data_IF_265679850141
#
_entry.id   IF_265679850141
#
_cell.length_a   1.000
_cell.length_b   1.000
_cell.length_c   1.000
_cell.angle_alpha   90.00
_cell.angle_beta   90.00
_cell.angle_gamma   90.00
#
_symmetry.space_group_name_H-M   'P 1'
#
loop_
_entity.id
_entity.type
_entity.pdbx_description
1 polymer ?
#
# COMPACT_ATOMS: atom_id res chain seq x y z
N UNK A 1 -19.42 -0.90 11.48
CA UNK A 1 -18.75 0.31 12.31
C UNK A 1 -19.44 1.68 12.45
N UNK A 2 -19.96 1.40 13.82
CA UNK A 2 -20.88 2.60 13.78
C UNK A 2 -20.28 3.58 14.44
N UNK A 3 -19.54 4.11 14.12
CA UNK A 3 -18.58 6.03 14.65
C UNK A 3 -18.98 6.88 13.85
N UNK A 4 -18.76 7.69 14.31
CA UNK A 4 -19.10 8.88 14.16
C UNK A 4 -18.13 9.06 13.14
N UNK A 5 -18.50 9.21 11.58
CA UNK A 5 -17.73 9.36 10.47
C UNK A 5 -16.94 10.87 10.81
N UNK A 6 -15.27 10.99 10.47
CA UNK A 6 -14.43 12.04 10.99
C UNK A 6 -15.02 13.09 9.92
N UNK A 7 -15.26 14.01 10.11
CA UNK A 7 -15.51 15.46 9.31
C UNK A 7 -14.13 15.82 8.67
N UNK A 8 -14.28 15.42 7.37
CA UNK A 8 -12.70 15.94 6.92
C UNK A 8 -12.84 17.44 6.43
N UNK A 9 -13.97 18.45 6.92
CA UNK A 9 -14.27 19.77 6.85
C UNK A 9 -13.43 20.51 8.16
N UNK A 10 -13.55 19.42 9.04
CA UNK A 10 -12.33 20.20 10.26
C UNK A 10 -10.91 19.98 9.76
N UNK A 11 -10.05 20.87 10.03
CA UNK A 11 -8.60 20.53 9.82
C UNK A 11 -8.48 19.77 11.04
N UNK A 12 -8.80 20.00 12.21
CA UNK A 12 -8.12 19.39 13.48
C UNK A 12 -8.18 18.18 12.83
N UNK A 13 -9.96 17.73 13.04
CA UNK A 13 -10.18 16.46 12.67
C UNK A 13 -9.49 15.11 11.84
N UNK A 14 -8.95 15.96 10.75
CA UNK A 14 -8.26 15.36 9.67
C UNK A 14 -7.08 14.95 10.05
N UNK A 15 -6.34 15.80 10.67
CA UNK A 15 -4.83 16.12 11.12
C UNK A 15 -4.45 14.83 12.46
N UNK A 16 -5.75 14.82 13.27
CA UNK A 16 -5.65 14.46 14.46
C UNK A 16 -5.95 12.47 13.80
N UNK A 17 -6.43 12.56 12.83
CA UNK A 17 -6.80 11.42 12.27
C UNK A 17 -5.71 10.97 11.63
N UNK A 18 -5.03 11.52 10.63
CA UNK A 18 -3.85 10.90 10.11
C UNK A 18 -2.40 10.48 11.35
N UNK A 19 -2.26 11.67 12.18
CA UNK A 19 -1.31 11.30 13.40
C UNK A 19 -1.66 10.32 13.56
N UNK A 20 -2.72 9.44 14.81
CA UNK A 20 -2.94 8.75 15.09
C UNK A 20 -3.14 7.49 14.65
N UNK A 21 -3.60 7.60 13.51
CA UNK A 21 -3.41 6.36 12.70
C UNK A 21 -1.77 6.06 12.24
N UNK A 22 -0.83 7.18 12.06
CA UNK A 22 0.33 6.98 11.57
C UNK A 22 1.47 6.66 13.19
N UNK A 23 0.66 6.60 14.41
CA UNK A 23 0.74 6.48 15.21
C UNK A 23 0.79 4.82 15.84
N UNK A 24 0.08 4.12 15.01
CA UNK A 24 -1.25 2.80 15.51
C UNK A 24 -0.39 1.82 14.62
N UNK A 25 -0.15 3.03 13.14
CA UNK A 25 1.12 1.84 12.26
C UNK A 25 2.70 1.52 13.08
N UNK A 26 2.64 2.88 13.54
CA UNK A 26 3.95 2.50 14.21
C UNK A 26 4.19 1.13 15.77
N UNK A 27 3.10 1.52 15.95
CA UNK A 27 3.34 0.85 17.40
C UNK A 27 2.36 -0.27 16.96
N UNK A 28 2.12 -0.77 16.01
CA UNK A 28 1.19 -2.14 15.46
C UNK A 28 2.33 -3.31 16.21
N UNK A 29 1.94 -4.71 16.38
CA UNK A 29 2.33 -5.58 17.17
C UNK A 29 3.08 -5.96 16.08
N UNK A 30 3.13 -6.10 14.76
CA UNK A 30 3.81 -6.80 13.93
C UNK A 30 4.53 -5.94 13.49
N UNK A 31 4.88 -4.86 13.83
CA UNK A 31 5.75 -3.78 13.42
C UNK A 31 7.07 -4.15 13.74
N UNK A 32 8.29 -3.98 12.69
CA UNK A 32 9.82 -4.16 13.23
C UNK A 32 10.35 -3.25 12.06
N UNK A 33 10.91 -2.43 12.66
CA UNK A 33 11.36 -1.06 11.86
C UNK A 33 10.51 -1.04 10.41
N UNK A 34 11.19 -1.32 9.39
CA UNK A 34 11.11 -0.45 8.35
C UNK A 34 9.36 -1.49 7.51
N UNK A 35 9.38 -2.75 8.28
CA UNK A 35 9.09 -3.61 7.72
C UNK A 35 7.60 -4.35 8.75
N UNK A 36 6.70 -4.89 8.38
CA UNK A 36 5.36 -5.99 9.04
C UNK A 36 6.15 -7.18 9.07
N UNK A 37 6.14 -7.95 9.98
CA UNK A 37 6.25 -9.48 10.02
C UNK A 37 4.96 -10.40 11.12
N UNK A 38 4.82 -10.60 9.85
CA UNK A 38 3.20 -11.62 9.75
C UNK A 38 3.53 -12.94 10.86
N UNK A 39 2.45 -13.39 12.01
CA UNK A 39 2.60 -14.68 12.02
C UNK A 39 2.82 -15.58 10.66
N UNK A 40 2.63 -17.05 11.27
CA UNK A 40 2.83 -18.37 10.86
C UNK A 40 1.49 -19.11 10.79
N UNK A 41 0.39 -18.22 10.95
CA UNK A 41 -0.74 -19.04 10.79
C UNK A 41 -1.82 -17.33 10.83
N UNK A 42 -2.94 -17.64 10.33
CA UNK A 42 -4.33 -16.59 10.03
C UNK A 42 -4.57 -16.60 8.69
N UNK A 43 -4.92 -15.33 7.85
CA UNK A 43 -5.43 -15.27 6.24
C UNK A 43 -4.91 -13.81 5.92
N UNK A 44 -4.48 -13.48 5.13
CA UNK A 44 -3.44 -12.41 4.31
C UNK A 44 -4.49 -12.45 2.97
N UNK A 45 -4.96 -11.16 3.24
CA UNK A 45 -5.98 -10.49 1.63
C UNK A 45 -4.90 -9.41 1.24
N UNK A 46 -4.27 -9.76 -0.12
CA UNK A 46 -3.33 -9.11 -0.49
C UNK A 46 -3.57 -8.25 -1.73
N UNK A 47 -4.29 -6.84 -1.48
CA UNK A 47 -4.35 -6.41 -2.92
C UNK A 47 -3.01 -5.84 -3.84
N UNK A 48 -3.27 -5.13 -5.18
CA UNK A 48 -2.12 -4.42 -5.88
C UNK A 48 -2.56 -2.73 -5.57
N UNK A 49 -2.16 -2.20 -6.64
CA UNK A 49 -2.41 -0.88 -6.79
C UNK A 49 -4.14 -0.39 -6.69
N UNK A 50 -4.61 0.33 -5.90
CA UNK A 50 -5.71 0.76 -5.48
C UNK A 50 -6.57 2.15 -6.32
N UNK A 51 -5.15 3.56 -6.26
CA UNK A 51 -5.63 4.51 -6.95
C UNK A 51 -6.92 5.41 -6.28
N UNK A 52 -7.45 5.21 -5.30
CA UNK A 52 -8.94 6.43 -4.91
C UNK A 52 -9.89 5.43 -6.00
N UNK A 53 -9.77 3.94 -6.12
CA UNK A 53 -11.00 3.01 -6.39
C UNK A 53 -12.27 2.71 -5.58
N UNK A 54 -12.66 3.62 -5.79
CA UNK A 54 -13.31 3.42 -4.47
C UNK A 54 -14.79 2.46 -4.28
N UNK A 55 -14.83 1.36 -4.71
CA UNK A 55 -15.63 0.30 -5.36
C UNK A 55 -15.03 -0.79 -5.06
N UNK A 56 -13.55 -0.99 -4.81
CA UNK A 56 -12.87 -2.03 -5.20
C UNK A 56 -12.06 -1.74 -3.92
N UNK A 57 -12.06 -0.68 -2.92
CA UNK A 57 -11.42 -0.14 -1.80
C UNK A 57 -12.73 -1.10 -0.76
N UNK A 58 -14.22 -0.70 -1.53
CA UNK A 58 -15.10 -1.51 -0.24
C UNK A 58 -15.36 -2.82 -0.48
N UNK A 59 -14.91 -3.62 -2.12
CA UNK A 59 -14.99 -5.07 -1.64
C UNK A 59 -13.99 -5.66 -1.37
N UNK A 60 -12.19 -5.12 -1.07
CA UNK A 60 -11.53 -5.72 -0.67
C UNK A 60 -11.67 -5.32 1.02
N UNK A 61 -12.04 -4.47 1.68
CA UNK A 61 -12.39 -4.40 3.06
C UNK A 61 -13.52 -5.56 3.49
N UNK A 62 -14.90 -5.83 2.16
CA UNK A 62 -15.32 -6.56 2.75
C UNK A 62 -14.80 -7.78 3.00
N UNK A 63 -14.02 -8.36 1.73
CA UNK A 63 -13.62 -9.75 1.64
C UNK A 63 -12.03 -9.97 2.51
N UNK A 64 -11.65 -8.70 3.32
CA UNK A 64 -10.69 -8.65 4.26
C UNK A 64 -11.54 -9.28 5.58
N UNK A 65 -12.67 -9.53 6.23
CA UNK A 65 -13.63 -10.27 7.17
C UNK A 65 -12.53 -9.50 8.19
N UNK A 66 -12.29 -8.88 8.82
CA UNK A 66 -11.56 -8.31 10.09
C UNK A 66 -11.72 -8.38 11.38
N UNK A 67 -13.44 -8.54 11.44
CA UNK A 67 -14.75 -8.35 12.64
C UNK A 67 -14.70 -9.73 12.74
N UNK A 68 -14.01 -11.07 11.96
CA UNK A 68 -14.36 -12.13 12.19
C UNK A 68 -13.43 -12.80 12.82
N UNK A 69 -12.16 -12.08 12.90
CA UNK A 69 -10.84 -12.43 13.52
C UNK A 69 -9.90 -11.89 13.50
N UNK A 70 -9.53 -11.69 14.58
CA UNK A 70 -7.94 -10.87 14.88
C UNK A 70 -6.60 -11.68 13.84
N UNK A 71 -6.89 -12.45 13.70
CA UNK A 71 -5.83 -13.33 12.66
C UNK A 71 -5.98 -13.39 10.96
N UNK A 72 -6.89 -11.84 10.78
CA UNK A 72 -7.29 -11.69 9.87
C UNK A 72 -6.64 -10.91 9.08
N UNK A 73 -6.00 -10.22 8.23
CA UNK A 73 -5.00 -9.46 7.71
C UNK A 73 -5.06 -9.03 6.60
N UNK A 74 -5.10 -7.67 6.31
CA UNK A 74 -4.84 -6.96 4.70
C UNK A 74 -4.01 -6.14 4.14
N UNK A 75 -3.16 -6.47 3.18
CA UNK A 75 -2.59 -5.39 2.69
C UNK A 75 -2.65 -4.24 1.50
N UNK A 76 -2.91 -3.09 1.61
CA UNK A 76 -3.39 -1.98 1.33
C UNK A 76 -2.55 -1.58 0.28
N UNK A 77 -1.80 -1.10 -1.02
CA UNK A 77 -0.66 0.15 -1.29
C UNK A 77 -1.57 0.61 -2.96
N UNK A 78 -0.86 2.15 -2.98
CA UNK A 78 -0.52 2.76 -3.86
C UNK A 78 -2.32 3.11 -4.04
N UNK A 79 -2.71 3.74 -2.81
CA UNK A 79 -4.00 4.18 -2.62
C UNK A 79 -4.16 5.55 -3.82
N UNK A 80 -3.45 6.40 -3.88
CA UNK A 80 -3.77 7.74 -4.18
C UNK A 80 -3.44 7.81 -5.50
N UNK A 81 -4.07 8.93 -6.28
CA UNK A 81 -3.92 9.72 -7.80
C UNK A 81 -4.54 8.85 -8.46
N UNK A 82 -5.89 8.89 -8.06
CA UNK A 82 -7.07 7.89 -9.20
C UNK A 82 -7.52 8.80 -10.74
N UNK A 83 -7.61 8.30 -11.71
CA UNK A 83 -7.75 8.85 -12.42
C UNK A 83 -9.06 9.95 -12.87
N UNK A 84 -9.62 10.00 -11.84
CA UNK A 84 -10.82 11.12 -11.38
C UNK A 84 -10.27 12.08 -10.82
N UNK A 85 -9.82 13.55 -11.52
CA UNK A 85 -10.31 14.40 -11.02
C UNK A 85 -12.06 15.58 -11.11
N UNK A 86 -11.76 16.11 -9.50
CA UNK A 86 -13.27 17.34 -9.32
C UNK A 86 -12.57 18.85 -9.75
N UNK A 87 -12.89 19.46 -10.69
CA UNK A 87 -12.25 20.37 -10.84
C UNK A 87 -10.87 20.84 -10.92
N UNK A 88 -10.20 20.11 -11.41
CA UNK A 88 -9.27 19.43 -11.93
C UNK A 88 -7.80 19.50 -10.49
N UNK A 89 -9.17 18.96 -9.28
CA UNK A 89 -8.27 19.00 -8.12
C UNK A 89 -8.35 17.39 -8.07
N UNK A 90 -6.95 16.22 -7.41
CA UNK A 90 -7.37 15.09 -7.10
C UNK A 90 -7.91 14.96 -5.14
N UNK A 91 -8.63 14.72 -4.88
CA UNK A 91 -9.37 14.60 -3.96
C UNK A 91 -8.85 12.76 -3.10
N UNK A 92 -8.08 12.35 -3.61
CA UNK A 92 -7.60 11.06 -3.40
C UNK A 92 -7.12 10.83 -1.55
N UNK A 93 -6.61 11.93 -1.10
CA UNK A 93 -6.58 12.42 0.23
C UNK A 93 -7.83 11.82 1.30
N UNK A 94 -8.68 11.59 1.11
CA UNK A 94 -10.15 11.02 1.59
C UNK A 94 -9.69 9.47 1.15
N UNK A 95 -8.72 8.97 0.34
CA UNK A 95 -8.92 7.55 0.48
C UNK A 95 -8.04 6.94 1.86
N UNK A 96 -6.79 8.22 1.66
CA UNK A 96 -6.19 7.45 2.97
C UNK A 96 -6.44 7.97 3.95
N UNK A 97 -8.08 8.82 4.28
CA UNK A 97 -8.86 9.20 5.82
C UNK A 97 -9.37 7.62 5.72
N UNK A 98 -10.21 7.29 4.49
CA UNK A 98 -11.04 6.18 4.65
C UNK A 98 -9.93 5.16 5.47
N UNK A 99 -8.58 4.90 4.89
CA UNK A 99 -8.21 4.05 5.23
C UNK A 99 -7.55 4.17 6.64
N UNK A 100 -7.10 5.43 7.03
CA UNK A 100 -6.72 5.46 8.40
C UNK A 100 -7.60 5.53 9.26
N UNK A 101 -9.03 5.79 9.31
CA UNK A 101 -10.09 5.11 9.71
C UNK A 101 -10.08 3.82 10.16
N UNK A 102 -10.26 2.90 9.01
CA UNK A 102 -9.99 1.34 9.32
C UNK A 102 -8.71 1.11 10.03
N UNK A 103 -7.52 1.40 10.00
CA UNK A 103 -5.51 1.66 10.85
C UNK A 103 -6.74 1.44 12.19
N UNK A 104 -7.29 2.61 12.32
CA UNK A 104 -7.55 2.67 13.56
C UNK A 104 -8.31 1.83 14.35
N UNK A 105 -8.95 1.37 13.57
CA UNK A 105 -10.16 0.35 14.10
C UNK A 105 -9.30 -0.94 14.09
N UNK A 106 -8.64 -1.76 13.32
CA UNK A 106 -7.87 -2.69 13.22
C UNK A 106 -6.68 -2.70 12.67
N UNK A 107 -5.61 -2.11 14.24
CA UNK A 107 -3.73 -1.63 14.05
C UNK A 107 -3.42 -2.75 13.33
N UNK A 108 -3.34 -3.91 14.13
CA UNK A 108 -2.46 -5.11 14.02
C UNK A 108 -3.09 -6.17 12.41
N UNK A 109 -4.09 -5.75 12.11
CA UNK A 109 -4.85 -6.18 11.08
C UNK A 109 -4.48 -5.45 9.47
N UNK A 110 -4.44 -4.36 9.53
CA UNK A 110 -4.07 -3.42 8.50
C UNK A 110 -3.31 -3.03 8.16
N UNK A 111 -2.39 -3.44 6.94
CA UNK A 111 -0.62 -2.99 6.45
C UNK A 111 -0.79 -2.35 5.75
N UNK A 112 -0.78 -1.10 5.29
CA UNK A 112 -0.54 0.06 4.24
C UNK A 112 0.72 0.09 3.91
N UNK A 113 1.36 -0.04 2.98
CA UNK A 113 2.15 -0.11 2.48
C UNK A 113 2.53 0.26 1.40
N UNK A 114 4.06 1.17 1.41
CA UNK A 114 4.44 2.56 1.05
C UNK A 114 4.48 2.29 -0.49
N UNK A 115 4.02 2.90 -1.41
CA UNK A 115 3.34 2.91 -3.15
C UNK A 115 4.39 4.31 -3.22
N UNK A 116 4.36 3.89 -4.78
CA UNK A 116 5.44 5.13 -5.40
C UNK A 116 4.46 6.18 -5.66
N UNK A 117 3.48 6.14 -5.89
CA UNK A 117 2.64 7.41 -5.44
C UNK A 117 2.24 8.22 -4.01
N UNK A 118 2.77 7.34 -2.95
CA UNK A 118 2.76 7.60 -1.87
C UNK A 118 4.10 8.39 -1.70
N UNK A 119 5.00 7.89 -1.85
CA UNK A 119 6.78 8.43 -1.59
C UNK A 119 6.55 10.12 -2.73
N UNK A 120 6.14 9.64 -4.06
CA UNK A 120 5.99 10.63 -4.82
C UNK A 120 5.38 12.22 -3.97
N UNK A 121 3.80 12.07 -3.44
CA UNK A 121 3.05 13.11 -2.53
C UNK A 121 4.68 13.72 -1.22
N UNK A 122 4.65 12.65 -0.66
CA UNK A 122 5.70 12.78 0.54
C UNK A 122 7.29 13.51 0.08
N UNK A 123 7.35 13.27 -0.91
CA UNK A 123 8.88 14.17 -1.54
C UNK A 123 8.37 15.24 -2.84
N UNK A 124 7.20 15.78 -2.70
CA UNK A 124 6.95 16.77 -3.36
C UNK A 124 7.38 16.15 -5.11
N UNK A 125 7.32 14.89 -5.29
CA UNK A 125 8.33 14.40 -6.31
C UNK A 125 6.78 14.44 -7.41
N UNK A 126 7.01 15.44 -8.96
CA UNK A 126 5.77 15.04 -9.96
C UNK A 126 5.92 13.63 -10.18
N UNK A 127 4.50 13.28 -10.49
CA UNK A 127 4.19 12.01 -11.00
C UNK A 127 2.93 12.05 -12.10
N UNK A 128 2.66 11.44 -12.88
CA UNK A 128 1.50 11.98 -13.91
C UNK A 128 1.26 10.61 -14.29
N UNK A 129 -0.33 10.22 -14.56
CA UNK A 129 -0.89 9.91 -15.18
C UNK A 129 -1.96 9.86 -16.60
N UNK A 130 -0.95 11.10 -17.14
CA UNK A 130 -1.53 11.82 -18.63
C UNK A 130 -2.41 12.78 -18.06
N UNK A 131 -2.73 13.33 -16.97
CA UNK A 131 -3.33 14.45 -16.61
C UNK A 131 -2.76 15.43 -16.24
N UNK A 132 -1.40 15.49 -15.76
CA UNK A 132 -1.20 16.82 -15.10
C UNK A 132 -0.19 15.69 -14.17
N UNK A 133 0.97 17.10 -13.41
CA UNK A 133 1.22 16.37 -11.90
C UNK A 133 0.20 16.34 -10.84
N UNK A 134 0.11 14.93 -10.86
CA UNK A 134 -0.80 14.28 -9.94
C UNK A 134 -0.79 14.80 -8.24
N UNK A 135 0.61 15.17 -7.99
CA UNK A 135 0.85 15.42 -6.40
C UNK A 135 0.30 17.28 -6.60
N UNK A 136 0.53 18.00 -7.65
CA UNK A 136 -0.07 19.50 -7.55
C UNK A 136 -1.34 19.43 -7.51
N UNK A 137 -2.07 18.56 -8.26
CA UNK A 137 -3.65 18.62 -8.31
C UNK A 137 -4.27 18.08 -7.02
N UNK A 138 -3.33 17.06 -6.06
CA UNK A 138 -3.86 16.99 -4.25
C UNK A 138 -3.44 18.02 -4.01
N UNK A 139 -2.48 18.51 -3.86
CA UNK A 139 -2.20 19.84 -3.00
C UNK A 139 -3.20 20.67 -2.74
N UNK A 140 -3.83 21.23 -3.98
CA UNK A 140 -4.53 22.07 -4.67
C UNK A 140 -6.08 21.60 -4.07
N UNK A 141 -6.24 20.67 -4.28
CA UNK A 141 -7.41 20.00 -3.27
C UNK A 141 -7.61 20.13 -1.86
N UNK A 142 -6.50 19.73 -1.56
CA UNK A 142 -5.66 19.74 0.15
C UNK A 142 -6.33 21.74 0.59
N UNK A 143 -5.44 22.34 -0.01
CA UNK A 143 -5.76 24.12 0.04
C UNK A 143 -6.97 24.48 0.02
N UNK A 144 -7.66 24.05 -1.08
CA UNK A 144 -9.29 24.50 -1.45
C UNK A 144 -10.16 24.10 -0.39
N UNK A 145 -9.37 22.56 0.16
CA UNK A 145 -10.38 22.37 1.39
C UNK A 145 -10.27 23.03 3.11
N UNK A 146 -9.09 23.41 2.98
CA UNK A 146 -8.73 23.54 4.36
C UNK A 146 -8.06 25.32 4.24
N UNK A 147 -7.76 25.82 3.44
CA UNK A 147 -7.41 27.30 3.24
C UNK A 147 -6.19 27.51 4.06
N UNK A 148 -5.81 28.24 5.13
CA UNK A 148 -4.74 28.74 5.63
C UNK A 148 -4.37 27.44 6.76
N UNK A 149 -4.77 27.17 6.87
CA UNK A 149 -5.39 25.62 7.45
C UNK A 149 -4.40 24.24 7.35
N UNK A 150 -4.45 24.68 5.63
CA UNK A 150 -4.07 23.07 4.99
C UNK A 150 -2.75 22.70 4.96
N UNK A 151 -1.44 23.46 5.53
CA UNK A 151 0.13 22.99 5.73
C UNK A 151 0.13 22.50 7.11
N UNK A 152 -0.90 22.04 8.38
CA UNK A 152 -1.25 21.30 9.06
C UNK A 152 -1.55 19.89 8.79
N UNK A 153 -2.81 19.72 7.57
CA UNK A 153 -3.26 18.44 7.65
C UNK A 153 -2.32 18.18 6.62
N UNK A 154 -1.30 18.58 5.82
CA UNK A 154 -0.30 18.48 4.89
C UNK A 154 0.64 17.58 5.34
N UNK A 155 0.95 18.62 6.27
CA UNK A 155 2.28 17.47 7.78
C UNK A 155 1.22 16.18 8.31
N UNK A 156 0.27 16.40 8.60
CA UNK A 156 -0.29 15.03 9.02
C UNK A 156 -0.33 14.16 8.27
N UNK A 157 -0.59 14.61 6.76
CA UNK A 157 -0.82 13.17 6.00
C UNK A 157 0.79 12.70 5.28
N UNK A 158 1.71 13.88 5.78
CA UNK A 158 2.61 13.01 5.30
C UNK A 158 3.38 12.43 6.30
N UNK A 159 3.30 12.55 7.46
CA UNK A 159 3.21 11.60 8.62
C UNK A 159 3.12 10.35 8.54
N UNK A 160 1.45 10.54 7.88
CA UNK A 160 0.91 9.08 7.72
C UNK A 160 1.50 8.48 6.51
N UNK A 161 2.00 8.74 5.70
CA UNK A 161 2.45 8.13 4.21
C UNK A 161 3.85 7.95 4.65
N UNK A 162 4.48 8.71 6.11
CA UNK A 162 6.32 8.32 6.34
C UNK A 162 5.97 6.98 7.28
N UNK A 163 4.79 7.19 7.94
CA UNK A 163 4.93 5.64 8.80
C UNK A 163 4.62 4.39 7.96
N UNK A 164 3.70 4.37 7.02
CA UNK A 164 3.35 3.36 5.81
C UNK A 164 4.55 2.13 5.77
N UNK A 165 4.88 1.47 6.20
CA UNK A 165 6.25 0.11 5.84
C UNK A 165 6.24 -0.35 4.54
N UNK A 166 8.06 -0.44 4.50
CA UNK A 166 8.18 -0.60 3.03
C UNK A 166 8.00 -2.04 2.59
N UNK A 167 7.84 -3.20 3.01
CA UNK A 167 6.93 -4.54 2.87
C UNK A 167 6.50 -5.05 3.94
N UNK A 168 5.99 -6.48 3.84
CA UNK A 168 5.12 -7.20 4.76
C UNK A 168 5.76 -9.10 4.27
N UNK A 169 6.63 -9.10 5.58
CA UNK A 169 7.04 -10.77 4.97
C UNK A 169 6.27 -11.58 6.46
N UNK A 170 6.09 -12.58 5.69
CA UNK A 170 5.59 -14.09 6.00
C UNK A 170 6.66 -14.86 6.66
N UNK A 171 5.89 -15.45 7.49
CA UNK A 171 7.17 -16.45 8.52
C UNK A 171 7.62 -17.40 7.36
N UNK A 172 6.71 -18.05 6.60
CA UNK A 172 6.82 -19.04 5.10
C UNK A 172 7.46 -18.43 3.71
N UNK A 173 7.99 -17.15 3.74
CA UNK A 173 9.12 -16.52 3.06
C UNK A 173 8.61 -15.82 1.87
N UNK A 174 7.06 -15.54 1.95
CA UNK A 174 6.35 -14.51 1.18
C UNK A 174 7.07 -13.21 1.57
N UNK A 175 7.51 -12.33 0.70
CA UNK A 175 8.27 -10.87 1.16
C UNK A 175 7.19 -10.09 -0.21
N UNK A 176 6.07 -9.30 0.32
CA UNK A 176 5.23 -8.73 -0.64
C UNK A 176 5.87 -6.90 -0.16
N UNK A 177 6.13 -6.32 -1.20
CA UNK A 177 6.52 -4.60 -1.60
C UNK A 177 5.90 -3.82 -2.77
N UNK A 178 5.86 -2.92 -2.38
CA UNK A 178 5.32 -2.33 -3.94
C UNK A 178 6.14 -2.40 -5.30
N UNK A 179 7.19 -2.43 -4.99
CA UNK A 179 8.43 -3.17 -6.27
C UNK A 179 9.14 -3.71 -5.63
N UNK A 180 10.18 -3.90 -6.46
CA UNK A 180 11.74 -4.00 -6.01
C UNK A 180 12.05 -3.36 -7.08
N UNK A 181 13.95 -3.19 -6.36
CA UNK A 181 14.97 -2.42 -7.52
C UNK A 181 14.99 -2.94 -8.97
N UNK A 182 14.97 -2.38 -10.01
CA UNK A 182 15.40 -2.94 -10.90
C UNK A 182 16.74 -3.17 -11.37
N UNK A 183 16.86 -4.78 -12.48
CA UNK A 183 18.62 -5.28 -12.40
C UNK A 183 19.46 -4.44 -12.75
N UNK A 184 18.94 -3.35 -12.94
CA UNK A 184 20.51 -2.41 -13.73
C UNK A 184 20.44 -1.42 -12.93
N UNK A 185 19.69 -1.17 -11.51
CA UNK A 185 20.29 -0.33 -10.91
C UNK A 185 20.73 -1.60 -9.14
N UNK A 186 20.74 -2.21 -9.45
CA UNK A 186 20.71 -3.49 -7.90
C UNK A 186 22.05 -2.74 -7.84
N UNK A 187 23.38 -2.19 -8.08
CA UNK A 187 24.54 -1.83 -7.77
C UNK A 187 24.48 -0.48 -6.96
N UNK A 188 23.68 0.12 -6.80
CA UNK A 188 23.33 1.12 -6.37
C UNK A 188 21.97 1.03 -5.03
N UNK A 189 22.05 -0.44 -5.04
CA UNK A 189 20.60 -0.52 -3.88
C UNK A 189 20.93 -1.37 -2.55
N UNK A 190 20.93 -0.48 -1.47
CA UNK A 190 21.64 -0.94 -0.12
C UNK A 190 19.91 -1.82 0.36
N UNK A 191 20.44 -3.77 0.26
CA UNK A 191 18.69 -4.47 0.92
C UNK A 191 18.94 -4.33 2.20
N UNK A 192 19.92 -3.59 3.12
CA UNK A 192 19.80 -3.57 4.23
C UNK A 192 18.35 -2.79 4.87
N UNK A 193 17.94 -1.70 3.51
CA UNK A 193 16.97 -0.54 4.31
C UNK A 193 15.98 -1.30 4.96
N UNK A 194 15.92 -2.81 4.44
CA UNK A 194 14.62 -3.42 5.27
C UNK A 194 14.85 -3.58 6.44
N UNK A 195 15.93 -3.47 7.18
CA UNK A 195 16.89 -4.31 8.78
C UNK A 195 17.40 -3.58 9.44
N UNK A 196 16.93 -1.80 9.22
CA UNK A 196 17.16 -0.90 10.00
C UNK A 196 16.08 0.33 10.38
N UNK A 197 16.51 1.25 11.17
CA UNK A 197 15.45 2.59 11.17
C UNK A 197 15.70 3.40 10.15
N UNK A 198 14.66 3.55 9.72
CA UNK A 198 14.48 4.92 8.63
C UNK A 198 15.21 6.30 8.98
N UNK A 199 15.55 6.48 8.34
CA UNK A 199 15.81 8.40 8.69
C UNK A 199 15.33 9.33 7.33
N UNK A 200 15.04 10.20 6.96
CA UNK A 200 14.66 11.56 6.65
C UNK A 200 15.21 11.19 5.43
N UNK A 201 16.34 10.71 5.25
CA UNK A 201 17.56 10.56 4.04
C UNK A 201 17.09 9.81 3.29
N UNK A 202 16.84 8.77 3.65
CA UNK A 202 16.63 7.34 3.26
C UNK A 202 15.02 7.93 2.21
N UNK A 203 14.21 8.72 2.51
CA UNK A 203 12.92 8.99 1.21
C UNK A 203 13.68 10.03 0.16
N UNK A 204 14.98 10.52 0.00
CA UNK A 204 14.99 11.33 -0.45
C UNK A 204 15.89 11.08 -1.92
N UNK A 205 15.59 11.75 -3.39
CA UNK A 205 16.13 11.25 -4.39
C UNK A 205 16.05 9.92 -4.73
N UNK A 206 16.29 9.83 -6.89
CA UNK A 206 15.60 8.53 -7.65
C UNK A 206 17.27 7.85 -7.19
N UNK A 207 17.92 7.57 -6.43
CA UNK A 207 19.21 6.98 -6.10
C UNK A 207 18.58 6.32 -4.76
N UNK A 208 17.91 6.86 -3.91
CA UNK A 208 17.82 5.72 -2.68
C UNK A 208 17.24 4.36 -2.37
N UNK A 209 17.50 3.60 -1.68
CA UNK A 209 17.17 2.21 -1.60
C UNK A 209 15.13 2.37 -1.78
N UNK A 210 14.46 3.19 -1.34
CA UNK A 210 13.30 3.53 -0.49
C UNK A 210 12.43 3.25 -2.16
N UNK A 211 13.21 4.54 -3.14
CA UNK A 211 12.66 4.59 -4.63
C UNK A 211 13.34 3.85 -5.12
N UNK A 212 14.42 2.88 -4.80
CA UNK A 212 14.41 1.80 -5.82
C UNK A 212 13.46 0.76 -5.95
N UNK A 213 12.90 0.16 -4.44
CA UNK A 213 12.03 -0.90 -3.80
C UNK A 213 10.82 0.31 -4.02
N UNK A 214 10.19 1.16 -4.99
CA UNK A 214 9.30 1.59 -5.45
C UNK A 214 8.65 2.00 -6.83
N UNK A 215 9.88 2.50 -7.38
CA UNK A 215 9.59 2.42 -8.80
C UNK A 215 10.27 1.61 -9.57
N UNK A 216 11.32 0.66 -9.00
CA UNK A 216 12.51 -0.57 -10.06
C UNK A 216 10.77 -1.63 -11.09
N UNK A 217 11.59 -1.52 -11.53
CA UNK A 217 10.86 -2.27 -13.21
C UNK A 217 11.87 -3.62 -13.81
N UNK A 218 11.72 -4.10 -14.50
CA UNK A 218 12.52 -5.18 -15.44
C UNK A 218 13.07 -5.67 -14.64
N UNK A 219 12.79 -6.49 -13.22
CA UNK A 219 13.18 -8.02 -12.78
C UNK A 219 13.50 -9.17 -13.28
N UNK A 220 14.88 -9.21 -13.20
CA UNK A 220 15.55 -10.45 -13.21
C UNK A 220 15.68 -11.72 -12.53
N UNK A 221 15.68 -13.08 -12.66
CA UNK A 221 15.55 -14.42 -12.40
C UNK A 221 16.80 -14.19 -11.25
N UNK A 222 18.21 -13.95 -11.37
CA UNK A 222 19.92 -14.15 -10.55
C UNK A 222 19.38 -12.94 -9.74
N UNK A 223 18.83 -11.94 -10.45
CA UNK A 223 18.43 -10.59 -9.06
C UNK A 223 17.47 -10.75 -8.02
N UNK A 224 16.63 -11.95 -8.86
CA UNK A 224 15.69 -12.10 -7.29
C UNK A 224 16.09 -12.79 -6.40
N UNK A 225 16.58 -14.31 -7.18
CA UNK A 225 17.26 -15.05 -6.68
C UNK A 225 18.37 -14.57 -5.31
N UNK A 226 19.24 -13.40 -5.59
CA UNK A 226 19.83 -12.64 -4.74
C UNK A 226 19.18 -11.92 -3.43
N UNK A 227 18.08 -11.06 -3.73
CA UNK A 227 17.30 -11.08 -3.01
C UNK A 227 17.00 -11.87 -1.99
N UNK A 228 16.26 -12.58 -3.02
CA UNK A 228 15.57 -13.98 -2.05
C UNK A 228 16.11 -14.62 -0.77
N UNK A 229 17.71 -14.69 -1.61
CA UNK A 229 18.52 -15.37 0.11
C UNK A 229 19.17 -14.18 0.84
N UNK A 230 18.94 -12.53 0.51
CA UNK A 230 19.61 -11.85 1.61
C UNK A 230 18.14 -11.86 2.24
N UNK A 231 17.29 -11.96 1.86
CA UNK A 231 15.85 -11.66 3.37
C UNK A 231 15.18 -12.71 3.51
N UNK A 232 15.75 -14.00 3.26
CA UNK A 232 15.27 -15.75 3.39
C UNK A 232 13.97 -15.68 3.12
N UNK A 233 13.73 -15.29 1.80
CA UNK A 233 12.26 -15.58 1.25
C UNK A 233 12.09 -16.48 -0.41
N UNK A 234 11.41 -17.14 -0.01
CA UNK A 234 11.42 -18.50 -1.50
C UNK A 234 10.42 -17.21 -2.90
N UNK A 235 9.27 -16.50 -2.57
CA UNK A 235 8.36 -15.67 -3.27
C UNK A 235 7.98 -14.02 -3.00
N UNK A 236 8.18 -13.52 -4.02
CA UNK A 236 7.74 -11.71 -3.96
C UNK A 236 6.34 -11.71 -4.71
N UNK A 237 5.76 -10.83 -4.17
CA UNK A 237 4.42 -10.26 -4.60
C UNK A 237 4.63 -8.92 -4.42
N UNK A 238 4.21 -8.43 -6.10
CA UNK A 238 4.43 -6.62 -5.80
C UNK A 238 3.17 -5.99 -6.48
N UNK A 239 2.99 -4.60 -6.36
CA UNK A 239 2.27 -4.15 -7.87
C UNK A 239 2.67 -3.36 -8.29
N UNK A 240 2.66 -2.13 -8.36
CA UNK A 240 3.35 -1.12 -9.45
C UNK A 240 3.33 -1.23 -11.02
N UNK A 241 3.48 -2.28 -11.92
CA UNK A 241 3.59 -2.76 -12.44
C UNK A 241 1.69 -2.98 -12.86
N UNK A 242 2.02 -2.62 -14.58
CA UNK A 242 0.30 -2.68 -15.35
C UNK A 242 -0.05 -4.00 -15.96
N UNK A 243 -0.77 -4.86 -15.03
CA UNK A 243 -1.20 -6.05 -15.52
C UNK A 243 -2.70 -5.89 -15.78
N UNK A 244 -3.15 -6.11 -17.15
CA UNK A 244 -4.42 -6.15 -17.48
C UNK A 244 -5.10 -7.05 -16.76
N UNK A 245 -4.77 -7.97 -16.97
CA UNK A 245 -5.50 -9.74 -16.32
C UNK A 245 -5.26 -8.97 -14.56
N UNK A 246 -4.91 -8.30 -14.04
CA UNK A 246 -4.80 -8.23 -12.45
C UNK A 246 -3.84 -8.13 -12.13
N UNK A 247 -3.62 -9.74 -12.39
CA UNK A 247 -2.54 -10.87 -11.93
C UNK A 247 -1.60 -11.44 -13.06
N UNK A 248 -0.31 -11.31 -12.44
CA UNK A 248 0.67 -12.38 -13.68
C UNK A 248 1.82 -12.62 -12.57
N UNK A 249 2.09 -13.72 -13.44
CA UNK A 249 3.20 -14.43 -12.82
C UNK A 249 4.53 -13.99 -13.77
N UNK A 250 5.51 -13.69 -12.87
CA UNK A 250 6.72 -12.86 -14.10
C UNK A 250 8.10 -13.95 -13.59
N UNK A 251 8.42 -15.49 -14.13
CA UNK A 251 9.09 -16.56 -13.52
C UNK A 251 8.97 -17.04 -12.16
N UNK A 252 9.71 -17.98 -11.52
CA UNK A 252 9.48 -18.47 -10.54
C UNK A 252 9.70 -18.07 -9.20
N UNK A 253 9.75 -16.78 -8.85
CA UNK A 253 9.42 -16.31 -7.44
C UNK A 253 9.22 -14.85 -7.81
N UNK A 254 8.13 -14.09 -8.80
CA UNK A 254 7.36 -13.13 -8.35
C UNK A 254 6.25 -13.47 -9.22
N UNK A 255 4.94 -12.91 -8.59
CA UNK A 255 3.65 -12.33 -8.62
C UNK A 255 3.55 -10.73 -8.83
N UNK A 256 2.56 -10.02 -9.60
CA UNK A 256 2.23 -8.92 -9.68
C UNK A 256 0.95 -9.29 -9.71
N UNK A 257 0.27 -8.13 -8.60
CA UNK A 257 -1.06 -8.19 -8.48
C UNK A 257 -1.39 -6.35 -9.38
N UNK A 258 -2.88 -5.99 -9.71
CA UNK A 258 -3.40 -4.65 -9.15
C UNK A 258 -4.69 -4.78 -8.75
N UNK A 259 -5.26 -3.73 -8.56
CA UNK A 259 -6.87 -3.87 -7.82
C UNK A 259 -7.24 -2.91 -8.39
N UNK A 260 -6.63 -1.80 -9.10
CA UNK A 260 -7.38 -0.69 -9.57
C UNK A 260 -8.10 -0.71 -11.40
N UNK A 261 -8.28 -2.09 -11.72
CA UNK A 261 -8.95 -2.11 -13.20
C UNK A 261 -9.68 -2.69 -12.86
N UNK A 262 -11.00 -2.86 -13.92
CA UNK A 262 -12.06 -3.56 -14.04
C UNK A 262 -11.98 -5.06 -13.57
N UNK A 263 -10.55 -5.98 -13.74
CA UNK A 263 -10.02 -7.10 -14.01
C UNK A 263 -9.33 -7.18 -12.51
N UNK A 264 -9.43 -6.34 -11.91
CA UNK A 264 -8.38 -6.06 -10.54
C UNK A 264 -9.08 -7.35 -9.65
N UNK A 265 -8.00 -8.09 -8.76
CA UNK A 265 -8.10 -8.96 -7.89
C UNK A 265 -7.41 -8.33 -6.56
N UNK A 266 -7.54 -9.86 -5.87
CA UNK A 266 -6.55 -9.63 -4.47
C UNK A 266 -5.94 -11.28 -4.75
N UNK A 267 -5.45 -11.37 -3.54
CA UNK A 267 -5.06 -12.58 -3.30
C UNK A 267 -5.06 -12.83 -2.12
N UNK A 268 -5.98 -14.14 -1.99
CA UNK A 268 -6.82 -14.61 -0.51
C UNK A 268 -5.80 -15.67 -0.32
N UNK A 269 -4.82 -15.23 1.22
CA UNK A 269 -3.72 -16.52 1.32
C UNK A 269 -3.57 -16.87 2.67
N UNK A 270 -3.28 -18.36 2.94
CA UNK A 270 -3.14 -18.94 3.85
C UNK A 270 -1.70 -18.99 4.52
N UNK A 271 -1.73 -17.83 6.08
CA UNK A 271 -0.30 -17.55 6.33
C UNK A 271 0.26 -19.11 6.68
N UNK A 272 -0.17 -19.96 7.11
CA UNK A 272 0.41 -21.18 7.12
C UNK A 272 1.12 -22.15 6.04
N UNK A 273 0.89 -21.69 4.67
CA UNK A 273 0.85 -22.27 2.99
C UNK A 273 2.26 -22.14 3.14
N UNK A 274 2.82 -22.49 2.02
CA UNK A 274 4.56 -22.46 1.90
C UNK A 274 3.79 -21.42 0.45
N UNK A 275 4.66 -20.26 0.04
CA UNK A 275 4.60 -19.75 -0.98
C UNK A 275 5.18 -19.61 -1.99
N UNK A 276 4.55 -19.85 -2.93
CA UNK A 276 4.59 -19.88 -4.59
C UNK A 276 4.17 -19.05 -5.43
N UNK A 277 4.48 -18.31 -7.12
CA UNK A 277 4.06 -17.33 -7.52
C UNK A 277 2.80 -18.30 -8.10
N UNK A 278 2.71 -19.58 -8.09
CA UNK A 278 1.51 -20.17 -8.77
C UNK A 278 0.36 -20.63 -8.03
N UNK A 279 0.76 -21.18 -6.33
CA UNK A 279 -0.47 -20.66 -5.46
C UNK A 279 -0.86 -19.37 -5.19
N UNK A 280 0.33 -18.38 -5.41
CA UNK A 280 -0.62 -16.92 -5.19
C UNK A 280 -1.45 -16.82 -6.48
N UNK A 281 -0.87 -17.66 -7.29
CA UNK A 281 -2.24 -17.02 -8.71
C UNK A 281 -3.42 -17.71 -8.55
N UNK A 282 -3.12 -19.07 -7.93
CA UNK A 282 -4.70 -20.30 -8.13
C UNK A 282 -5.29 -19.38 -6.82
N UNK A 283 -4.76 -18.44 -6.20
CA UNK A 283 -5.32 -18.10 -4.60
C UNK A 283 -6.26 -16.98 -4.57
N UNK A 284 -6.11 -16.18 -6.27
CA UNK A 284 -6.15 -14.86 -6.85
C UNK A 284 -7.72 -14.57 -6.91
N UNK A 285 -8.38 -13.76 -6.45
CA UNK A 285 -10.31 -13.48 -6.09
C UNK A 285 -10.68 -12.51 -7.37
N UNK A 286 -11.24 -12.13 -8.15
CA UNK A 286 -12.11 -11.44 -9.17
C UNK A 286 -12.75 -10.22 -8.31
N UNK A 287 -12.17 -9.01 -7.76
CA UNK A 287 -12.97 -8.21 -7.11
C UNK A 287 -14.27 -8.05 -8.08
N UNK A 288 -14.41 -7.82 -9.27
CA UNK A 288 -15.55 -7.97 -10.06
C UNK A 288 -16.83 -9.11 -9.85
N UNK A 289 -15.97 -10.23 -8.72
CA UNK A 289 -17.11 -11.47 -8.83
C UNK A 289 -17.50 -10.88 -7.19
N UNK A 290 -17.27 -10.15 -6.30
CA UNK A 290 -17.61 -9.86 -5.15
C UNK A 290 -18.66 -9.19 -5.36
N UNK A 291 -19.75 -9.86 -4.95
CA UNK A 291 -21.15 -8.96 -4.71
C UNK A 291 -21.15 -7.93 -3.20
N UNK A 292 -20.82 -6.87 -3.16
CA UNK A 292 -20.77 -6.69 -1.92
C UNK A 292 -22.17 -6.11 -1.47
N UNK A 293 -22.55 -6.94 -0.19
CA UNK A 293 -23.94 -6.96 0.51
C UNK A 293 -24.30 -5.48 0.33
N UNK A 294 -25.51 -4.94 -0.41
CA UNK A 294 -26.08 -3.78 -0.25
C UNK A 294 -25.67 -2.44 0.70
N UNK A 295 -24.53 -1.95 0.56
CA UNK A 295 -24.96 -0.65 0.93
C UNK A 295 -24.85 -0.17 2.61
N UNK A 296 -24.61 -1.31 3.42
CA UNK A 296 -25.19 -1.32 4.41
C UNK A 296 -23.43 -1.44 5.87
N UNK A 297 -22.85 -0.11 5.20
CA UNK A 297 -21.82 0.18 6.73
C UNK A 297 -23.06 0.48 7.35
N UNK A 298 -23.43 0.30 8.55
CA UNK A 298 -23.98 0.40 9.72
C UNK A 298 -22.94 0.91 10.83
#
# INVERSE_FOLDING_TARGET
>A
MNGNRVDLNDHRAAADLFTSAADAMLGAAHRSGPIVELPDHGRLLISGDLHDHLDHWYRILHLARLEESTDNHVILQELIHGDRLLNGMDFSYRMLARVAEVVLAFPDQVHVMLGNHELAQLTRRAVSKGAGNSVAFFQDAVDWVYGDDAPEVTEAIDAFIAAMPLAVRTRRGLLCSHSLPAADRMGAFEPEILERPLSPADYEGSGSSIYLLTWGRRHQEEQLDLLARRWNVSTFCIGHQSVPEGIRQDGPRLIVVNSDRANGVVIDWDLASEPSPQGLLESAVRLHSITAADGRAS
#
